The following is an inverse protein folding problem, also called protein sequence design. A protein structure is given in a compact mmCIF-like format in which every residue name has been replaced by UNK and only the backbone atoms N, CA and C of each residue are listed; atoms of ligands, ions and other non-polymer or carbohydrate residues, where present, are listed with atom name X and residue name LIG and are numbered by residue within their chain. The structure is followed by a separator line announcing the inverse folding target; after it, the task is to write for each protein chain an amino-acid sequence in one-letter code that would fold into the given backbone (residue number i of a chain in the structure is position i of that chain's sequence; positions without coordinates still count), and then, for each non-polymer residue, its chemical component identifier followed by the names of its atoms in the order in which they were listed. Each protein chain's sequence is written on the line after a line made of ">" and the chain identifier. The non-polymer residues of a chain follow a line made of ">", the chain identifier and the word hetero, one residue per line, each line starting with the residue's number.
data_IF_855202158818
#
_entry.id   IF_855202158818
#
_cell.length_a   1.000
_cell.length_b   1.000
_cell.length_c   1.000
_cell.angle_alpha   90.00
_cell.angle_beta   90.00
_cell.angle_gamma   90.00
#
_symmetry.space_group_name_H-M   'P 1'
#
loop_
_entity.id
_entity.type
_entity.pdbx_description
1 polymer ?
#
# COMPACT_ATOMS: atom_id res chain seq x y z
N UNK A 1 -12.88 -14.65 0.56
CA UNK A 1 -13.29 -14.95 -0.95
C UNK A 1 -12.23 -15.23 -1.72
N UNK A 2 -11.36 -13.69 -1.94
CA UNK A 2 -10.28 -14.04 -2.65
C UNK A 2 -9.33 -15.29 -2.61
N UNK A 3 -8.65 -15.33 -1.04
CA UNK A 3 -7.92 -16.59 -0.68
C UNK A 3 -8.77 -18.03 -0.96
N UNK A 4 -10.25 -18.19 -0.55
CA UNK A 4 -10.55 -19.32 -0.63
C UNK A 4 -10.77 -19.89 -2.12
N UNK A 5 -10.77 -18.97 -2.85
CA UNK A 5 -10.66 -19.23 -4.44
C UNK A 5 -9.21 -19.82 -4.55
N UNK A 6 -8.23 -18.85 -3.92
CA UNK A 6 -6.87 -19.26 -4.50
C UNK A 6 -6.19 -20.96 -4.14
N UNK A 7 -6.79 -21.03 -2.73
CA UNK A 7 -6.63 -22.52 -2.34
C UNK A 7 -7.32 -23.72 -3.00
N UNK A 8 -8.55 -23.45 -4.14
CA UNK A 8 -8.73 -24.28 -4.26
C UNK A 8 -8.38 -24.73 -5.92
N UNK A 9 -7.80 -24.08 -6.45
CA UNK A 9 -6.89 -23.46 -7.51
C UNK A 9 -5.81 -24.13 -7.62
N UNK A 10 -5.21 -24.70 -8.66
CA UNK A 10 -3.78 -25.71 -8.63
C UNK A 10 -2.91 -24.74 -9.33
N UNK A 11 -1.78 -24.87 -8.47
CA UNK A 11 -0.74 -23.63 -8.42
C UNK A 11 -0.30 -23.11 -9.73
N UNK A 12 -0.11 -24.03 -11.02
CA UNK A 12 -0.25 -24.22 -12.47
C UNK A 12 -1.21 -23.17 -13.11
N UNK A 13 -2.42 -22.84 -12.58
CA UNK A 13 -3.37 -21.95 -12.98
C UNK A 13 -3.22 -20.62 -12.14
N UNK A 14 -2.84 -20.58 -10.96
CA UNK A 14 -2.39 -19.54 -10.30
C UNK A 14 -1.34 -18.68 -11.31
N UNK A 15 -0.24 -19.02 -11.36
CA UNK A 15 1.03 -18.89 -11.76
C UNK A 15 0.36 -18.37 -13.18
N UNK A 16 0.09 -18.74 -14.53
CA UNK A 16 -0.80 -18.19 -15.36
C UNK A 16 -1.31 -17.14 -15.39
N UNK A 17 -2.23 -17.14 -14.34
CA UNK A 17 -3.19 -16.24 -13.71
C UNK A 17 -2.50 -14.96 -13.14
N UNK A 18 -1.43 -15.34 -12.33
CA UNK A 18 -0.61 -13.95 -12.10
C UNK A 18 0.30 -13.30 -13.30
N UNK A 19 0.98 -14.40 -14.09
CA UNK A 19 1.63 -13.91 -14.99
C UNK A 19 0.99 -13.08 -16.28
N UNK A 20 -0.22 -13.13 -15.98
CA UNK A 20 -0.90 -12.04 -17.04
C UNK A 20 -1.14 -10.51 -16.55
N UNK A 21 -0.84 -10.27 -15.30
CA UNK A 21 -0.99 -8.96 -14.35
C UNK A 21 0.24 -8.40 -14.05
N UNK A 22 0.10 -7.04 -14.09
CA UNK A 22 1.05 -6.32 -13.54
C UNK A 22 1.95 -6.63 -12.54
N UNK A 23 2.91 -6.38 -11.99
CA UNK A 23 4.28 -6.91 -11.06
C UNK A 23 3.39 -6.10 -9.70
N UNK A 24 2.57 -5.53 -9.28
CA UNK A 24 2.13 -4.79 -8.01
C UNK A 24 0.90 -6.02 -7.75
N UNK A 25 0.08 -6.03 -8.40
CA UNK A 25 -1.16 -7.03 -8.38
C UNK A 25 -0.52 -8.24 -8.28
N UNK A 26 0.11 -8.78 -9.30
CA UNK A 26 1.07 -9.89 -8.83
C UNK A 26 1.05 -10.16 -7.74
N UNK A 27 2.24 -9.40 -7.00
CA UNK A 27 2.72 -9.28 -5.90
C UNK A 27 1.61 -9.54 -4.63
N UNK A 28 0.09 -8.36 -4.74
CA UNK A 28 -0.66 -8.21 -3.92
C UNK A 28 -1.06 -9.71 -3.65
N UNK A 29 -1.21 -10.63 -5.05
CA UNK A 29 -1.97 -11.66 -4.63
C UNK A 29 -1.09 -13.14 -3.91
N UNK A 30 0.59 -12.52 -4.33
CA UNK A 30 1.47 -13.70 -3.98
C UNK A 30 1.56 -13.31 -2.44
N UNK A 31 0.97 -12.49 -2.02
CA UNK A 31 1.66 -12.00 -0.22
C UNK A 31 0.97 -12.53 0.36
N UNK A 32 -0.70 -13.11 -0.55
CA UNK A 32 -1.41 -13.82 0.89
C UNK A 32 -0.92 -15.47 0.49
N UNK A 33 0.05 -15.74 0.00
CA UNK A 33 -0.33 -17.09 -0.08
C UNK A 33 0.93 -17.48 0.62
N UNK A 34 1.01 -18.86 0.65
CA UNK A 34 2.00 -19.53 1.97
C UNK A 34 3.21 -19.58 1.20
N UNK A 35 4.29 -19.67 1.86
CA UNK A 35 5.60 -19.74 1.39
C UNK A 35 5.97 -20.88 0.33
N UNK A 36 5.70 -21.86 0.81
CA UNK A 36 5.79 -23.03 0.25
C UNK A 36 5.21 -23.27 -1.50
N UNK A 37 3.76 -22.96 -1.04
CA UNK A 37 2.79 -22.65 -3.02
C UNK A 37 3.46 -21.64 -3.46
N UNK A 38 3.90 -20.12 -3.07
CA UNK A 38 3.97 -19.11 -3.37
C UNK A 38 5.60 -18.83 -4.20
N UNK A 39 6.59 -20.13 -3.25
CA UNK A 39 7.66 -20.58 -4.44
C UNK A 39 7.51 -21.56 -5.45
N UNK A 40 6.49 -22.53 -5.66
CA UNK A 40 6.28 -22.93 -6.48
C UNK A 40 5.25 -22.61 -7.85
N UNK A 41 4.46 -21.87 -7.04
CA UNK A 41 4.19 -20.87 -8.42
C UNK A 41 5.08 -19.88 -8.79
N UNK A 42 6.04 -19.56 -8.49
CA UNK A 42 6.70 -18.37 -8.92
C UNK A 42 7.94 -19.02 -9.75
N UNK A 43 8.04 -20.41 -9.19
CA UNK A 43 8.84 -21.28 -10.08
C UNK A 43 8.59 -21.92 -11.44
N UNK A 44 7.10 -21.41 -11.92
CA UNK A 44 6.16 -21.97 -13.04
C UNK A 44 6.70 -20.42 -13.76
N UNK A 45 6.92 -19.49 -13.27
CA UNK A 45 6.85 -18.73 -14.08
C UNK A 45 8.18 -18.12 -14.69
N UNK A 46 7.88 -17.34 -15.91
CA UNK A 46 9.58 -17.02 -17.02
C UNK A 46 10.33 -15.99 -15.67
N UNK A 47 11.55 -16.44 -16.05
CA UNK A 47 12.69 -16.36 -15.12
C UNK A 47 12.84 -14.72 -15.16
N UNK A 48 12.32 -13.74 -16.02
CA UNK A 48 12.68 -12.23 -15.97
C UNK A 48 11.43 -12.06 -14.98
N UNK A 49 10.14 -12.02 -15.05
CA UNK A 49 9.03 -11.98 -14.22
C UNK A 49 9.32 -12.43 -12.71
N UNK A 50 9.51 -13.75 -12.41
CA UNK A 50 9.86 -14.38 -11.43
C UNK A 50 10.93 -13.65 -10.36
N UNK A 51 12.38 -12.89 -11.25
CA UNK A 51 13.20 -12.11 -10.51
C UNK A 51 12.41 -10.95 -9.73
N UNK A 52 11.91 -10.31 -10.81
CA UNK A 52 11.06 -8.86 -10.42
C UNK A 52 10.65 -9.04 -9.44
N UNK A 53 9.47 -10.21 -9.28
CA UNK A 53 8.59 -10.40 -8.28
C UNK A 53 8.94 -10.62 -7.14
N UNK A 54 10.17 -11.90 -6.74
CA UNK A 54 10.90 -12.02 -5.67
C UNK A 54 11.62 -11.13 -5.04
N UNK A 55 11.87 -10.17 -6.10
CA UNK A 55 12.54 -8.52 -5.90
C UNK A 55 11.61 -7.77 -4.95
N UNK A 56 10.26 -8.00 -5.63
CA UNK A 56 9.36 -6.68 -4.75
C UNK A 56 8.82 -7.52 -3.14
N UNK A 57 8.57 -8.45 -3.56
CA UNK A 57 8.75 -9.46 -2.50
C UNK A 57 9.69 -9.70 -0.93
N UNK A 58 10.67 -9.18 -1.58
CA UNK A 58 12.22 -8.96 -0.14
C UNK A 58 11.76 -7.23 0.39
N UNK A 59 10.99 -6.51 -0.01
CA UNK A 59 10.61 -5.62 0.44
C UNK A 59 9.83 -5.68 1.58
N UNK A 60 9.91 -4.98 2.54
CA UNK A 60 8.98 -4.84 3.67
C UNK A 60 7.73 -4.96 3.31
N UNK A 61 6.83 -5.28 4.05
CA UNK A 61 5.15 -5.29 3.87
C UNK A 61 4.78 -3.89 4.02
N UNK A 62 3.86 -3.14 3.41
CA UNK A 62 3.68 -1.43 4.02
C UNK A 62 4.70 -0.73 3.13
N UNK A 63 5.72 -1.55 2.28
CA UNK A 63 6.37 -0.56 2.08
C UNK A 63 5.95 0.29 0.54
N UNK A 64 7.03 1.28 0.02
CA UNK A 64 6.78 1.54 -1.63
C UNK A 64 7.22 0.39 -2.60
N UNK A 65 7.76 0.02 -2.07
CA UNK A 65 8.76 -1.01 -2.64
C UNK A 65 8.55 -2.52 -2.86
N UNK A 66 7.08 -2.94 -2.25
CA UNK A 66 6.31 -3.91 -1.92
C UNK A 66 4.74 -3.20 -3.15
N UNK A 67 4.69 -2.32 -3.34
CA UNK A 67 3.24 -1.69 -3.92
C UNK A 67 3.85 -1.07 -5.26
N UNK A 68 5.18 -0.95 -5.54
CA UNK A 68 5.28 -0.89 -6.55
C UNK A 68 5.17 -1.53 -7.93
N UNK A 69 4.95 -0.66 -9.22
CA UNK A 69 4.93 -1.58 -10.32
C UNK A 69 6.15 -1.71 -11.12
N UNK A 70 6.96 -2.30 -11.90
CA UNK A 70 8.11 -2.90 -12.33
C UNK A 70 8.34 -2.69 -13.72
N UNK A 71 6.85 -2.38 -14.37
CA UNK A 71 7.01 -2.52 -15.89
C UNK A 71 6.82 -0.55 -15.88
N UNK A 72 7.65 -0.34 -16.36
CA UNK A 72 8.24 1.03 -16.78
C UNK A 72 9.11 1.17 -17.72
N UNK A 73 9.53 2.34 -18.83
CA UNK A 73 9.43 3.34 -19.60
C UNK A 73 11.08 3.59 -19.28
N UNK A 74 12.12 2.99 -19.69
CA UNK A 74 13.31 3.58 -19.23
C UNK A 74 14.45 4.12 -20.42
N UNK A 75 14.72 5.13 -21.04
CA UNK A 75 15.53 5.60 -21.85
C UNK A 75 17.16 6.17 -21.88
N UNK A 76 17.93 6.50 -22.48
CA UNK A 76 19.17 7.21 -22.34
C UNK A 76 18.65 8.42 -22.63
N UNK A 77 19.84 9.22 -22.04
CA UNK A 77 19.60 10.77 -22.33
C UNK A 77 19.89 11.44 -23.57
N UNK A 78 20.77 10.50 -24.36
CA UNK A 78 21.11 10.95 -25.79
C UNK A 78 20.66 10.38 -26.82
N UNK A 79 19.14 10.02 -26.20
CA UNK A 79 18.38 10.30 -27.42
C UNK A 79 17.80 10.99 -28.41
N UNK A 80 17.13 10.70 -29.39
CA UNK A 80 16.58 11.92 -29.65
C UNK A 80 14.76 11.04 -29.57
N UNK A 81 13.67 12.68 -29.43
CA UNK A 81 12.18 12.31 -29.34
C UNK A 81 11.84 11.33 -30.36
N UNK A 82 12.27 11.37 -31.80
CA UNK A 82 12.44 10.48 -32.72
C UNK A 82 12.59 9.17 -32.76
N UNK A 83 13.46 8.95 -32.12
CA UNK A 83 14.21 7.78 -31.68
C UNK A 83 13.44 6.69 -30.50
N UNK A 84 12.98 7.64 -29.42
CA UNK A 84 11.92 7.35 -28.43
C UNK A 84 10.64 7.08 -28.84
N UNK A 85 10.26 7.84 -29.82
CA UNK A 85 8.51 7.56 -30.67
C UNK A 85 8.83 5.97 -31.34
N UNK A 86 9.96 5.89 -31.93
CA UNK A 86 10.26 4.70 -32.95
C UNK A 86 9.93 3.52 -31.75
N UNK A 87 10.72 3.62 -30.40
CA UNK A 87 11.15 2.41 -29.94
C UNK A 87 9.85 2.54 -29.08
N UNK A 88 8.83 3.14 -29.04
CA UNK A 88 7.62 3.03 -28.31
C UNK A 88 6.39 2.20 -29.26
N UNK A 89 6.63 2.09 -30.49
CA UNK A 89 5.82 1.63 -31.98
C UNK A 89 6.40 0.64 -31.58
N UNK A 90 7.86 0.00 -31.76
CA UNK A 90 8.14 -1.21 -32.28
C UNK A 90 8.45 -1.96 -31.42
N UNK A 91 8.23 -2.05 -29.82
CA UNK A 91 8.69 -2.43 -28.67
C UNK A 91 7.73 -2.79 -28.14
N UNK A 92 6.99 -4.15 -28.16
CA UNK A 92 5.51 -5.24 -27.97
C UNK A 92 5.96 -5.32 -26.35
N UNK A 93 6.91 -4.91 -25.84
CA UNK A 93 7.21 -5.18 -24.33
C UNK A 93 7.26 -4.31 -23.40
N UNK A 94 6.16 -3.69 -23.64
CA UNK A 94 5.78 -2.03 -22.75
C UNK A 94 4.98 -2.13 -22.22
N UNK A 95 5.06 -1.66 -20.67
CA UNK A 95 3.64 -1.36 -20.30
C UNK A 95 2.41 -0.75 -21.32
N UNK A 96 1.32 -1.18 -21.28
CA UNK A 96 0.06 -0.84 -21.91
C UNK A 96 -0.22 0.45 -21.85
N UNK A 97 -0.11 1.16 -20.48
CA UNK A 97 -0.32 2.25 -19.73
C UNK A 97 0.94 2.93 -18.73
N UNK A 98 1.25 4.03 -19.03
CA UNK A 98 2.24 4.96 -18.61
C UNK A 98 2.24 6.06 -19.05
N UNK A 99 2.31 7.04 -17.87
CA UNK A 99 2.52 8.36 -17.93
C UNK A 99 3.56 9.50 -18.25
N UNK A 100 4.59 8.75 -18.00
CA UNK A 100 6.15 9.30 -17.94
C UNK A 100 7.01 8.53 -18.37
N UNK A 101 7.99 9.16 -18.87
CA UNK A 101 9.11 8.00 -19.64
C UNK A 101 10.57 8.83 -18.77
N UNK A 102 10.97 7.54 -18.11
CA UNK A 102 12.38 7.68 -17.02
C UNK A 102 13.51 7.65 -17.94
N UNK A 103 14.33 8.77 -17.72
CA UNK A 103 16.08 8.80 -18.38
C UNK A 103 16.98 8.53 -17.35
N UNK A 104 17.70 7.17 -17.76
CA UNK A 104 18.55 7.13 -17.00
C UNK A 104 19.78 6.82 -17.00
N UNK A 105 21.17 6.56 -16.46
CA UNK A 105 22.55 6.28 -17.00
C UNK A 105 22.36 4.74 -17.25
N UNK A 106 23.76 4.64 -17.46
CA UNK A 106 24.07 2.95 -17.63
C UNK A 106 24.08 2.56 -16.65
N UNK A 107 24.01 2.89 -15.40
CA UNK A 107 24.24 2.42 -14.03
C UNK A 107 22.81 2.07 -13.22
N UNK A 108 21.54 2.79 -14.28
CA UNK A 108 19.80 2.77 -13.84
C UNK A 108 19.50 4.00 -12.72
N UNK A 109 21.01 4.81 -12.81
CA UNK A 109 20.50 5.62 -11.65
C UNK A 109 19.36 7.07 -12.55
N UNK A 110 18.92 7.43 -11.79
CA UNK A 110 17.70 8.56 -12.36
C UNK A 110 17.96 9.91 -12.58
N UNK A 111 18.35 10.24 -13.48
CA UNK A 111 18.37 11.14 -14.53
C UNK A 111 17.56 12.69 -14.83
N UNK A 112 16.41 11.82 -14.66
CA UNK A 112 15.16 13.12 -15.46
C UNK A 112 14.15 12.25 -15.65
N UNK A 113 12.89 13.21 -15.45
CA UNK A 113 11.64 12.38 -16.97
C UNK A 113 11.04 13.21 -17.42
N UNK A 114 10.09 12.78 -18.31
CA UNK A 114 9.81 13.73 -19.41
C UNK A 114 7.94 12.89 -19.20
N UNK A 115 6.87 13.85 -19.08
CA UNK A 115 5.63 13.73 -19.80
C UNK A 115 5.30 13.17 -20.92
N UNK A 116 4.80 12.44 -21.34
CA UNK A 116 4.04 11.79 -22.63
C UNK A 116 3.79 12.90 -23.38
N UNK A 117 2.91 13.79 -23.06
CA UNK A 117 2.59 14.93 -23.84
C UNK A 117 3.44 15.97 -24.14
N UNK A 118 4.58 15.92 -23.62
CA UNK A 118 5.98 17.02 -23.81
C UNK A 118 6.78 16.32 -24.70
N UNK A 119 6.68 14.51 -25.14
CA UNK A 119 7.25 14.25 -26.26
C UNK A 119 5.98 14.15 -27.45
N UNK A 120 5.04 14.54 -27.22
CA UNK A 120 4.39 14.32 -28.88
C UNK A 120 4.12 15.98 -29.38
N UNK A 121 4.96 17.07 -28.33
CA UNK A 121 4.51 18.09 -28.67
C UNK A 121 6.18 19.06 -29.11
N UNK A 122 7.12 18.33 -28.86
CA UNK A 122 8.75 18.34 -29.28
C UNK A 122 8.75 17.73 -30.49
N UNK A 123 10.14 18.29 -31.68
CA UNK A 123 10.68 18.06 -32.81
C UNK A 123 10.91 16.67 -32.83
N UNK A 124 10.86 15.87 -33.70
CA UNK A 124 11.81 14.54 -33.66
C UNK A 124 13.44 14.65 -33.82
N UNK A 125 14.06 15.28 -33.93
CA UNK A 125 15.67 15.84 -33.74
C UNK A 125 15.72 15.89 -32.72
N UNK A 126 15.26 16.61 -31.80
CA UNK A 126 15.51 16.99 -30.23
C UNK A 126 15.92 15.83 -29.07
N UNK A 127 17.45 16.29 -28.44
CA UNK A 127 17.18 15.40 -27.85
C UNK A 127 16.89 15.39 -26.66
N UNK A 128 16.83 14.14 -25.67
CA UNK A 128 15.94 13.98 -24.58
C UNK A 128 16.64 14.93 -23.17
N UNK A 129 18.22 14.70 -23.33
CA UNK A 129 18.34 15.78 -22.56
C UNK A 129 18.59 16.64 -22.21
N UNK A 130 17.94 17.50 -23.07
CA UNK A 130 17.50 19.08 -23.20
C UNK A 130 16.05 19.34 -23.04
N UNK A 131 15.10 18.07 -22.86
CA UNK A 131 13.76 18.49 -22.69
C UNK A 131 13.22 17.97 -20.99
N UNK A 132 14.03 16.77 -20.78
CA UNK A 132 13.68 15.78 -19.60
C UNK A 132 13.84 17.31 -18.50
N UNK A 133 12.69 16.75 -17.63
CA UNK A 133 11.93 17.30 -16.17
C UNK A 133 13.46 16.91 -15.21
N UNK A 134 14.65 17.57 -14.41
CA UNK A 134 15.67 17.43 -13.61
C UNK A 134 15.27 16.93 -11.83
N UNK A 135 14.14 17.94 -11.87
CA UNK A 135 13.90 18.11 -10.63
C UNK A 135 12.85 17.05 -10.42
N UNK A 136 13.27 15.83 -10.10
CA UNK A 136 12.50 15.01 -10.05
C UNK A 136 12.37 14.60 -8.85
N UNK A 137 10.80 13.79 -8.54
CA UNK A 137 10.54 13.31 -6.97
C UNK A 137 10.55 11.78 -7.26
N UNK A 138 11.40 11.17 -6.41
CA UNK A 138 11.64 10.21 -6.24
C UNK A 138 11.03 9.32 -4.74
N UNK A 139 10.90 8.33 -4.52
CA UNK A 139 10.23 7.93 -3.10
C UNK A 139 11.38 6.34 -3.13
N UNK A 140 12.04 6.14 -1.89
CA UNK A 140 12.65 4.84 -1.52
C UNK A 140 11.81 3.79 -1.09
N UNK A 141 12.69 2.71 -2.08
CA UNK A 141 11.38 1.41 -1.79
C UNK A 141 11.05 1.25 -0.63
N UNK A 142 12.37 1.61 0.60
CA UNK A 142 11.39 0.98 2.15
C UNK A 142 10.78 1.83 2.65
N UNK A 143 10.24 3.15 2.23
CA UNK A 143 9.51 4.50 2.49
C UNK A 143 8.09 3.43 2.85
N UNK A 144 7.61 3.86 4.01
CA UNK A 144 6.31 3.30 4.66
C UNK A 144 5.06 3.96 3.37
N UNK A 145 4.20 2.89 2.95
CA UNK A 145 3.15 3.29 2.13
C UNK A 145 2.67 4.33 2.43
N UNK A 146 2.15 4.71 3.37
CA UNK A 146 0.91 5.95 3.97
C UNK A 146 1.65 7.30 3.44
N UNK A 147 3.34 7.52 3.96
CA UNK A 147 4.22 8.19 3.82
C UNK A 147 4.31 8.58 2.06
N UNK A 148 4.56 7.40 1.17
CA UNK A 148 4.03 7.83 -0.18
C UNK A 148 2.86 8.24 -0.42
N UNK A 149 1.78 7.49 0.15
CA UNK A 149 0.63 8.26 -0.35
C UNK A 149 0.29 9.72 0.06
N UNK A 150 0.81 10.43 0.97
CA UNK A 150 1.32 11.39 1.12
C UNK A 150 1.79 12.77 0.74
N UNK A 151 3.29 12.07 -0.10
CA UNK A 151 3.71 12.42 -0.85
C UNK A 151 2.67 12.86 -2.72
N UNK A 152 2.30 11.82 -2.45
CA UNK A 152 0.97 11.90 -4.02
C UNK A 152 0.50 12.82 -4.02
N UNK A 153 -0.56 13.00 -2.48
CA UNK A 153 -1.77 13.92 -1.99
C UNK A 153 -1.14 15.85 -2.03
N UNK A 154 0.26 15.44 -1.56
CA UNK A 154 1.00 16.95 -1.72
C UNK A 154 1.32 17.53 -2.88
N UNK A 155 1.98 16.65 -3.32
CA UNK A 155 2.23 17.47 -4.34
C UNK A 155 1.43 16.64 -6.41
N UNK A 156 0.49 16.36 -5.74
CA UNK A 156 -0.21 16.11 -7.04
C UNK A 156 -0.19 15.02 -8.00
N UNK A 157 0.83 13.83 -7.99
CA UNK A 157 1.21 13.24 -8.48
C UNK A 157 0.43 12.23 -9.02
N UNK A 158 0.83 11.91 -10.10
CA UNK A 158 0.20 10.47 -10.99
C UNK A 158 0.93 9.73 -11.12
N UNK A 159 2.08 9.51 -11.05
CA UNK A 159 2.97 8.59 -11.10
C UNK A 159 5.02 9.29 -10.37
N UNK A 160 4.80 8.26 -9.65
CA UNK A 160 6.16 8.48 -9.50
C UNK A 160 7.39 7.42 -9.50
N UNK A 161 8.52 7.92 -9.37
CA UNK A 161 9.76 6.61 -9.60
C UNK A 161 9.85 6.67 -8.10
N UNK A 162 10.09 5.17 -8.14
CA UNK A 162 11.03 4.30 -6.98
C UNK A 162 12.37 4.15 -7.18
N UNK A 163 13.47 4.27 -6.19
CA UNK A 163 14.71 4.04 -6.23
C UNK A 163 15.01 2.92 -4.85
N UNK A 164 16.13 2.21 -5.16
CA UNK A 164 16.94 1.53 -4.34
C UNK A 164 17.89 2.50 -3.20
N UNK A 165 18.51 2.04 -2.68
CA UNK A 165 19.45 2.67 -1.84
C UNK A 165 20.48 3.56 -2.11
N UNK A 166 20.67 2.59 -3.44
CA UNK A 166 21.83 2.95 -4.34
C UNK A 166 20.96 4.38 -5.57
N UNK A 167 20.06 4.81 -5.61
CA UNK A 167 19.37 5.88 -5.78
C UNK A 167 19.22 5.15 -7.27
N UNK A 168 18.98 3.66 -8.13
CA UNK A 168 18.77 3.30 -9.17
C UNK A 168 16.89 3.18 -8.94
N UNK A 169 16.39 3.24 -10.75
CA UNK A 169 15.11 3.06 -10.74
C UNK A 169 15.20 1.32 -10.65
N UNK A 170 14.19 1.20 -9.79
CA UNK A 170 13.63 -0.08 -9.71
C UNK A 170 11.91 -0.77 -9.79
N UNK A 171 11.32 0.83 -9.58
CA UNK A 171 10.28 0.69 -10.14
C UNK A 171 9.05 1.54 -10.39
N UNK A 172 8.24 2.06 -10.21
CA UNK A 172 7.26 3.02 -10.56
C UNK A 172 6.12 3.08 -9.37
N UNK A 173 5.28 3.96 -8.45
CA UNK A 173 4.07 3.96 -8.05
C UNK A 173 3.37 4.69 -8.56
N UNK A 174 1.98 4.22 -8.88
CA UNK A 174 0.67 4.50 -9.87
C UNK A 174 0.03 5.20 -8.62
N UNK A 175 -0.67 6.32 -9.30
CA UNK A 175 -1.91 6.78 -8.21
C UNK A 175 -3.34 6.34 -7.82
N UNK A 176 -3.41 4.82 -8.73
CA UNK A 176 -4.77 3.78 -8.67
C UNK A 176 -4.22 2.96 -7.37
N UNK A 177 -3.15 2.62 -7.39
CA UNK A 177 -2.20 2.03 -6.06
C UNK A 177 -2.91 2.43 -4.85
N UNK A 178 -1.94 4.35 -5.10
CA UNK A 178 -2.01 5.12 -3.61
C UNK A 178 -3.57 4.92 -3.57
N UNK A 179 -4.58 5.11 -4.34
CA UNK A 179 -6.04 5.18 -4.08
C UNK A 179 -6.10 3.89 -3.14
N UNK A 180 -5.77 2.70 -3.51
CA UNK A 180 -6.09 1.38 -2.55
C UNK A 180 -5.36 1.66 -1.67
N UNK A 181 -3.97 1.70 -1.09
CA UNK A 181 -3.19 2.38 0.07
C UNK A 181 -4.19 3.33 1.11
N UNK A 182 -4.64 4.02 0.64
CA UNK A 182 -5.08 4.98 1.07
C UNK A 182 -6.79 4.55 1.69
N UNK A 183 -7.36 3.53 1.04
CA UNK A 183 -8.22 2.85 1.25
C UNK A 183 -8.26 2.15 2.86
N UNK A 184 -7.17 1.37 2.40
CA UNK A 184 -6.63 0.28 3.41
C UNK A 184 -6.11 0.63 4.59
N UNK A 185 -5.45 1.89 4.84
CA UNK A 185 -5.18 2.81 5.96
C UNK A 185 -6.06 3.44 6.65
N UNK A 186 -7.05 3.70 5.75
CA UNK A 186 -8.39 4.72 6.76
C UNK A 186 -9.31 3.13 7.18
N UNK A 187 -9.01 2.24 6.44
CA UNK A 187 -9.89 0.85 7.21
C UNK A 187 -9.28 0.42 8.59
N UNK A 188 -8.15 0.37 7.95
CA UNK A 188 -6.96 0.26 9.85
C UNK A 188 -7.27 1.01 10.77
N UNK A 189 -7.04 2.05 10.15
CA UNK A 189 -7.53 2.50 11.34
C UNK A 189 -9.05 2.94 12.18
N UNK A 190 -9.66 2.65 11.04
CA UNK A 190 -11.34 2.56 12.23
C UNK A 190 -10.87 0.97 12.73
N UNK A 191 -10.46 -0.15 12.22
CA UNK A 191 -10.24 -1.36 13.03
C UNK A 191 -9.80 -0.77 14.05
N UNK A 192 -8.45 -0.54 14.46
CA UNK A 192 -7.84 0.10 15.44
C UNK A 192 -8.94 0.94 16.56
N UNK A 193 -9.55 1.85 16.34
CA UNK A 193 -10.46 2.18 16.87
C UNK A 193 -11.33 1.90 16.90
N UNK A 194 -12.27 0.54 16.52
CA UNK A 194 -12.81 -0.42 17.31
C UNK A 194 -12.35 -1.43 17.96
N UNK A 195 -10.65 -1.58 18.56
CA UNK A 195 -10.35 -2.77 18.79
C UNK A 195 -10.24 -4.00 17.90
N UNK A 196 -10.77 -3.92 17.21
CA UNK A 196 -10.43 -4.96 16.07
C UNK A 196 -9.36 -5.16 14.98
N UNK A 197 -8.61 -5.89 15.36
CA UNK A 197 -7.51 -6.20 14.18
C UNK A 197 -7.70 -6.60 13.05
N UNK A 198 -7.34 -6.57 11.97
CA UNK A 198 -7.30 -6.84 10.40
C UNK A 198 -8.38 -8.32 10.45
N UNK A 199 -9.57 -8.15 10.59
CA UNK A 199 -10.16 -9.22 10.57
C UNK A 199 -10.52 -9.89 9.44
N UNK A 200 -9.73 -10.16 8.23
CA UNK A 200 -10.41 -11.01 7.26
C UNK A 200 -11.39 -12.22 7.20
N UNK A 201 -12.15 -12.01 6.30
CA UNK A 201 -13.91 -12.80 6.40
C UNK A 201 -13.15 -14.09 6.35
N UNK A 202 -12.02 -14.70 5.51
CA UNK A 202 -11.54 -15.92 6.07
C UNK A 202 -11.41 -16.19 7.09
N UNK A 203 -10.96 -16.06 8.36
CA UNK A 203 -10.46 -16.33 9.45
C UNK A 203 -11.59 -17.38 10.52
N UNK A 204 -11.48 -18.12 10.67
CA UNK A 204 -12.16 -19.41 11.83
C UNK A 204 -12.77 -18.74 12.84
N UNK A 205 -13.98 -19.00 12.72
CA UNK A 205 -14.88 -18.37 14.26
C UNK A 205 -14.01 -18.54 15.99
N UNK A 206 -13.52 -19.52 15.71
CA UNK A 206 -12.26 -19.77 17.25
C UNK A 206 -11.00 -18.61 17.04
N UNK A 207 -10.73 -17.94 15.68
CA UNK A 207 -9.81 -17.39 16.22
C UNK A 207 -10.53 -16.02 16.48
N UNK A 208 -11.57 -15.17 15.31
CA UNK A 208 -12.31 -14.03 16.00
C UNK A 208 -12.40 -13.56 17.07
N UNK A 209 -12.94 -14.97 17.49
CA UNK A 209 -13.55 -15.15 18.93
C UNK A 209 -12.02 -14.91 20.01
N UNK A 210 -10.85 -15.27 19.52
CA UNK A 210 -9.96 -15.01 20.52
C UNK A 210 -9.09 -13.53 20.28
N UNK A 211 -9.47 -13.42 18.93
CA UNK A 211 -8.60 -12.12 18.82
C UNK A 211 -9.87 -11.24 19.75
N UNK A 212 -10.99 -10.78 19.64
CA UNK A 212 -12.08 -9.65 20.25
C UNK A 212 -12.37 -10.05 21.77
N UNK A 213 -11.73 -11.26 22.29
CA UNK A 213 -11.74 -11.71 23.46
C UNK A 213 -10.76 -10.67 24.63
N UNK A 214 -9.54 -10.96 23.94
CA UNK A 214 -8.82 -10.31 24.57
C UNK A 214 -8.96 -8.40 24.60
N UNK A 215 -9.41 -7.80 23.80
CA UNK A 215 -9.92 -6.46 23.93
C UNK A 215 -11.29 -6.90 24.56
N UNK A 216 -12.11 -7.02 24.71
CA UNK A 216 -12.97 -7.26 26.13
C UNK A 216 -12.34 -7.32 27.15
N UNK A 217 -11.80 -8.78 27.48
CA UNK A 217 -11.26 -8.44 28.29
C UNK A 217 -10.37 -7.32 29.36
N UNK A 218 -9.88 -6.46 28.44
CA UNK A 218 -9.29 -5.11 29.14
C UNK A 218 -10.37 -4.25 29.42
N UNK A 219 -11.46 -4.42 28.73
CA UNK A 219 -12.53 -3.60 28.67
C UNK A 219 -13.98 -3.75 30.26
N UNK A 220 -13.40 -4.90 30.21
CA UNK A 220 -13.83 -5.86 31.47
C UNK A 220 -13.39 -5.11 32.34
N UNK A 221 -11.66 -5.30 32.43
CA UNK A 221 -11.03 -4.88 33.30
C UNK A 221 -11.34 -3.29 33.86
N UNK A 222 -11.29 -2.32 32.95
CA UNK A 222 -11.91 -1.20 32.95
C UNK A 222 -13.06 -0.90 33.93
N UNK A 223 -13.84 -1.64 33.36
CA UNK A 223 -15.29 -1.58 33.80
C UNK A 223 -15.33 -1.71 35.21
N UNK A 224 -14.60 -3.16 35.63
CA UNK A 224 -14.19 -3.72 36.66
C UNK A 224 -13.83 -2.23 37.65
N UNK A 225 -12.59 -2.01 37.27
CA UNK A 225 -11.80 -0.94 38.08
C UNK A 225 -13.18 0.64 38.58
N UNK A 226 -13.32 0.60 37.29
CA UNK A 226 -14.38 1.99 37.90
C UNK A 226 -15.67 1.79 38.51
N UNK A 227 -16.55 0.63 38.36
CA UNK A 227 -17.09 -0.25 39.95
C UNK A 227 -16.46 0.01 40.94
N UNK A 228 -15.34 -0.48 41.06
CA UNK A 228 -14.79 -0.38 42.66
C UNK A 228 -14.41 0.77 43.03
N UNK A 229 -14.20 1.98 42.20
CA UNK A 229 -14.03 3.36 42.90
C UNK A 229 -15.58 4.02 42.78
N UNK A 230 -16.57 3.22 41.99
CA UNK A 230 -18.07 3.74 42.48
C UNK A 230 -18.24 3.23 43.51
N UNK A 231 -18.18 2.39 43.89
CA UNK A 231 -18.27 1.61 45.59
C UNK A 231 -17.51 2.12 46.64
N UNK A 232 -16.69 2.56 46.54
CA UNK A 232 -16.26 3.47 47.81
C UNK A 232 -16.35 5.02 47.77
N UNK A 233 -17.62 5.22 47.25
CA UNK A 233 -18.70 6.23 47.16
C UNK A 233 -20.16 6.06 47.47
N UNK A 234 -20.32 4.64 48.17
CA UNK A 234 -21.89 4.02 48.33
C UNK A 234 -22.08 4.70 48.90
N UNK A 235 -21.61 5.17 50.28
CA UNK A 235 -22.19 5.71 51.52
C UNK A 235 -22.67 7.61 51.40
N UNK A 236 -22.42 8.02 49.95
CA UNK A 236 -22.72 9.38 49.39
C UNK A 236 -24.14 9.32 48.21
N UNK A 237 -23.47 7.94 47.83
CA UNK A 237 -24.92 7.87 46.62
C UNK A 237 -26.80 7.26 47.42
N UNK A 238 -25.75 6.80 48.70
CA UNK A 238 -27.12 6.56 49.17
C UNK A 238 -28.11 7.78 50.29
N UNK A 239 -26.89 8.67 50.27
CA UNK A 239 -27.81 10.35 50.64
C UNK A 239 -28.52 10.99 49.77
N UNK A 240 -27.97 10.73 48.25
CA UNK A 240 -28.30 11.42 47.11
C UNK A 240 -28.40 10.71 46.08
N UNK A 241 -29.76 10.16 45.94
CA UNK A 241 -29.91 9.30 45.00
C UNK A 241 -30.04 10.01 43.43
N UNK A 242 -30.07 11.16 43.17
CA UNK A 242 -29.72 12.02 42.46
C UNK A 242 -28.86 11.69 41.81
N UNK A 243 -27.79 11.84 42.46
CA UNK A 243 -26.31 11.03 41.70
C UNK A 243 -26.47 9.85 41.39
N UNK A 244 -26.84 8.99 41.47
CA UNK A 244 -27.41 7.67 41.35
C UNK A 244 -27.92 7.71 39.12
N UNK A 245 -28.63 8.90 39.62
CA UNK A 245 -29.28 9.13 38.52
C UNK A 245 -28.52 9.96 36.74
N UNK A 246 -27.20 10.40 37.32
CA UNK A 246 -26.41 11.21 36.81
C UNK A 246 -25.35 10.61 36.18
N UNK A 247 -25.29 9.50 37.09
CA UNK A 247 -24.27 8.73 36.41
C UNK A 247 -23.95 7.70 35.09
N UNK A 248 -24.87 7.39 34.70
CA UNK A 248 -25.29 7.19 33.47
C UNK A 248 -24.84 7.92 31.88
N UNK A 249 -25.36 9.29 32.28
CA UNK A 249 -25.25 10.22 32.07
C UNK A 249 -23.94 11.10 31.58
N UNK A 250 -23.00 11.09 33.11
CA UNK A 250 -21.57 11.13 32.75
C UNK A 250 -20.61 10.54 32.24
N UNK A 251 -20.77 9.15 32.45
CA UNK A 251 -20.19 8.07 32.08
C UNK A 251 -20.68 8.24 30.60
N UNK A 252 -21.46 8.15 29.79
CA UNK A 252 -21.80 8.19 28.66
C UNK A 252 -21.17 9.87 27.02
N UNK A 253 -20.96 10.59 28.25
CA UNK A 253 -20.96 11.93 27.92
C UNK A 253 -19.19 11.83 27.52
N UNK A 254 -19.00 11.47 28.93
CA UNK A 254 -17.32 11.08 28.68
C UNK A 254 -16.55 10.20 27.40
N UNK A 255 -17.94 8.89 27.68
CA UNK A 255 -17.15 7.91 26.73
C UNK A 255 -17.27 8.85 25.02
N UNK A 256 -18.19 9.64 24.97
CA UNK A 256 -18.41 10.41 23.35
C UNK A 256 -17.52 11.40 23.50
N UNK A 257 -16.96 12.43 24.51
CA UNK A 257 -15.98 13.62 24.13
C UNK A 257 -14.87 12.29 23.61
N UNK A 258 -14.22 11.33 24.72
CA UNK A 258 -13.15 10.87 24.46
C UNK A 258 -13.10 10.51 23.09
N UNK A 259 -14.25 9.64 22.51
CA UNK A 259 -14.47 9.05 21.27
C UNK A 259 -14.26 10.24 20.13
N UNK A 260 -14.75 11.64 20.35
CA UNK A 260 -14.18 12.67 19.47
C UNK A 260 -12.93 13.43 19.45
N UNK A 261 -12.35 13.11 20.87
CA UNK A 261 -11.07 13.69 20.46
C UNK A 261 -10.28 12.67 19.65
N UNK A 262 -10.18 11.21 19.90
CA UNK A 262 -9.63 10.47 19.16
C UNK A 262 -9.62 10.67 17.36
N UNK A 263 -10.80 10.94 17.27
CA UNK A 263 -11.10 11.00 15.65
C UNK A 263 -10.76 12.29 14.73
N UNK A 264 -9.85 13.00 15.87
CA UNK A 264 -9.55 14.32 15.52
C UNK A 264 -7.91 14.41 15.05
#
# INVERSE_FOLDING_TARGET
>A
VRIDLMEELPNAEIARGVADLDSDDAVYILEDIDEDDRDEILAQMPAFDRISLKRSLDFPEESAGRRMQTEFIAIPPFWTVGQTIDYLRTNDDLPDDFYQIYVVDPGFNLLGTIPLDRILRVQRATRIETIMNTQIRQIDAALDQEEAARIFERYDQVEVAVVDESKRLVGVLTIDDIVDVINEEASEDIHRLGGVGDEDISRTVPGVVRSRATWLLVNLGTATLASLVIGLFDGTIEQMVALAVLMPIVASMGGVAGTQTMTV
#
